data_IF_663119421969
#
_entry.id   IF_663119421969
#
_cell.length_a   1.000
_cell.length_b   1.000
_cell.length_c   1.000
_cell.angle_alpha   90.00
_cell.angle_beta   90.00
_cell.angle_gamma   90.00
#
_symmetry.space_group_name_H-M   'P 1'
#
loop_
_entity.id
_entity.type
_entity.pdbx_description
1 polymer ?
#
# COMPACT_ATOMS: atom_id res chain seq x y z
N UNK A 1 8.30 5.70 12.82
CA UNK A 1 8.03 5.35 11.69
C UNK A 1 8.72 6.44 10.74
N UNK A 2 9.12 6.30 9.90
CA UNK A 2 9.65 6.62 8.78
C UNK A 2 8.73 7.48 7.56
N UNK A 3 7.72 6.32 7.42
CA UNK A 3 6.95 6.90 6.57
C UNK A 3 5.36 5.87 6.60
N UNK A 4 4.59 6.77 6.56
CA UNK A 4 3.44 6.47 6.80
C UNK A 4 1.82 6.89 5.60
N UNK A 5 1.19 6.54 4.59
CA UNK A 5 0.75 6.68 3.54
C UNK A 5 -0.83 5.33 3.28
N UNK A 6 -1.97 6.42 2.57
CA UNK A 6 -2.77 5.38 2.68
C UNK A 6 -2.50 4.50 1.07
N UNK A 7 -2.21 3.18 1.28
CA UNK A 7 -1.86 2.40 -0.03
C UNK A 7 -3.22 2.62 -0.89
N UNK A 8 -3.20 2.95 -2.37
CA UNK A 8 -4.21 2.90 -3.53
C UNK A 8 -4.44 1.46 -3.76
N UNK A 9 -5.37 1.29 -4.62
CA UNK A 9 -6.29 0.34 -4.97
C UNK A 9 -5.66 -1.18 -4.15
N UNK A 10 -5.71 -1.12 -2.76
CA UNK A 10 -5.94 -1.91 -1.88
C UNK A 10 -7.15 -2.02 -1.28
N UNK A 11 -8.17 -0.80 -1.31
CA UNK A 11 -9.22 -1.93 -1.21
C UNK A 11 -10.09 -2.69 -2.75
N UNK A 12 -11.18 -3.71 -2.17
CA UNK A 12 -11.43 -4.30 -2.97
C UNK A 12 -12.67 -3.91 -4.12
N UNK A 13 -12.77 -4.26 -4.99
CA UNK A 13 -13.26 -3.26 -6.45
C UNK A 13 -14.66 -3.99 -5.94
N UNK A 14 -16.10 -2.88 -6.34
CA UNK A 14 -17.94 -3.01 -5.96
C UNK A 14 -18.53 -1.67 -6.25
N UNK A 15 -19.51 -2.36 -6.50
CA UNK A 15 -20.58 -1.10 -5.99
C UNK A 15 -20.35 0.17 -5.01
N UNK A 16 -19.54 -0.92 -3.83
CA UNK A 16 -19.09 -0.35 -2.68
C UNK A 16 -17.53 -0.57 -2.56
N UNK A 17 -17.02 0.11 -2.97
CA UNK A 17 -15.37 -0.43 -2.35
C UNK A 17 -15.03 -0.33 -1.31
N UNK A 18 -14.23 -1.28 -0.89
CA UNK A 18 -13.56 -1.79 0.37
C UNK A 18 -12.82 -0.65 0.53
N UNK A 19 -12.76 -0.45 2.23
CA UNK A 19 -11.76 1.10 2.48
C UNK A 19 -9.96 0.02 2.00
N UNK A 20 -9.37 1.21 2.00
CA UNK A 20 -7.88 1.07 1.64
C UNK A 20 -6.81 0.94 2.93
N UNK A 21 -6.15 -0.08 2.67
CA UNK A 21 -4.72 0.11 3.65
C UNK A 21 -4.56 0.93 3.57
N UNK A 22 -2.70 0.32 4.65
CA UNK A 22 -1.71 1.62 4.98
C UNK A 22 -0.52 1.15 4.36
N UNK A 23 -0.13 1.91 4.16
CA UNK A 23 1.45 1.63 3.85
C UNK A 23 2.29 2.53 4.91
N UNK A 24 3.43 1.47 5.32
CA UNK A 24 4.01 1.72 6.46
C UNK A 24 5.69 1.55 6.39
N UNK A 25 6.75 2.36 6.49
CA UNK A 25 8.39 2.15 6.43
C UNK A 25 8.21 2.72 7.79
N UNK A 26 9.51 1.54 8.74
CA UNK A 26 9.87 1.57 9.76
C UNK A 26 11.30 1.31 10.03
N UNK A 27 11.88 1.83 11.23
CA UNK A 27 12.90 1.23 11.96
C UNK A 27 13.13 1.36 13.25
N UNK A 28 13.72 0.32 13.89
CA UNK A 28 13.94 0.59 15.51
C UNK A 28 15.05 1.69 15.87
N UNK A 29 14.62 2.15 17.14
CA UNK A 29 15.85 3.84 17.65
C UNK A 29 16.18 2.97 18.68
N UNK A 30 17.01 2.02 18.70
CA UNK A 30 17.90 1.16 19.50
C UNK A 30 19.16 0.74 17.93
N UNK A 31 20.67 0.42 18.79
CA UNK A 31 21.42 -0.37 17.92
C UNK A 31 20.75 -1.12 16.99
N UNK A 32 20.47 -2.57 17.87
CA UNK A 32 20.67 -3.70 17.54
C UNK A 32 18.94 -4.62 18.53
N UNK A 33 17.99 -4.87 17.46
CA UNK A 33 17.17 -6.01 17.87
C UNK A 33 16.77 -7.07 16.88
N UNK A 34 16.45 -8.43 17.50
CA UNK A 34 15.72 -9.43 17.15
C UNK A 34 14.68 -9.05 16.78
N UNK A 35 14.24 -9.07 15.69
CA UNK A 35 12.55 -8.89 15.19
C UNK A 35 11.72 -9.80 14.94
N UNK A 36 10.77 -10.29 14.87
CA UNK A 36 9.86 -11.20 14.65
C UNK A 36 8.47 -10.55 13.84
N UNK A 37 8.60 -11.35 12.52
CA UNK A 37 7.35 -10.81 12.13
C UNK A 37 6.49 -12.13 11.72
N UNK A 38 4.58 -12.14 11.60
CA UNK A 38 4.42 -13.08 11.38
C UNK A 38 2.94 -12.09 11.22
N UNK A 39 2.63 -12.48 9.82
CA UNK A 39 1.60 -12.12 9.20
C UNK A 39 0.43 -13.10 7.86
N UNK A 40 -0.24 -12.82 8.30
CA UNK A 40 -1.03 -13.62 7.28
C UNK A 40 -1.94 -12.66 5.89
N UNK A 41 -2.60 -13.68 4.77
CA UNK A 41 -2.90 -12.65 3.48
C UNK A 41 -1.95 -12.32 2.77
N UNK A 42 -0.57 -12.92 2.83
CA UNK A 42 0.34 -12.01 1.94
C UNK A 42 0.06 -12.74 0.30
N UNK A 43 -0.64 -14.22 0.31
CA UNK A 43 -0.71 -14.51 -1.18
C UNK A 43 -2.36 -14.63 -1.35
N UNK A 44 -3.64 -14.85 -0.13
CA UNK A 44 -4.66 -15.11 -0.48
C UNK A 44 -5.00 -13.72 0.62
N UNK A 45 -6.26 -12.83 -0.39
CA UNK A 45 -6.25 -12.00 0.78
C UNK A 45 -7.48 -12.50 1.93
N UNK A 46 -7.39 -11.41 3.19
CA UNK A 46 -8.23 -11.80 4.07
C UNK A 46 -9.04 -11.41 4.28
N UNK A 47 -9.85 -10.06 3.59
CA UNK A 47 -10.72 -9.84 3.50
C UNK A 47 -11.74 -9.68 1.97
N UNK A 48 -12.49 -10.96 2.17
CA UNK A 48 -13.29 -11.19 0.67
C UNK A 48 -14.35 -10.39 0.46
N UNK A 49 -14.57 -10.43 -1.17
CA UNK A 49 -15.39 -9.29 -1.28
C UNK A 49 -17.42 -10.11 -1.38
N UNK A 50 -18.15 -8.65 -0.73
CA UNK A 50 -19.24 -10.01 -0.71
C UNK A 50 -20.57 -9.15 -2.25
N UNK A 51 -20.89 -10.62 -2.48
CA UNK A 51 -22.50 -10.13 -3.39
C UNK A 51 -21.66 -9.44 -4.94
N UNK A 52 -20.89 -9.93 -5.66
CA UNK A 52 -20.18 -9.79 -6.60
C UNK A 52 -18.64 -8.22 -6.63
N UNK A 53 -18.54 -8.45 -5.18
CA UNK A 53 -17.27 -7.49 -5.13
C UNK A 53 -16.43 -8.18 -4.78
N UNK A 54 -15.28 -7.63 -5.24
CA UNK A 54 -13.86 -8.56 -5.34
C UNK A 54 -13.27 -8.03 -3.60
N UNK A 55 -12.63 -8.96 -3.56
CA UNK A 55 -11.47 -8.81 -2.26
C UNK A 55 -10.59 -7.84 -2.21
N UNK A 56 -10.09 -7.73 -0.94
CA UNK A 56 -8.96 -6.28 -0.72
C UNK A 56 -7.81 -7.33 -1.40
N UNK A 57 -7.07 -6.33 -1.07
CA UNK A 57 -5.04 -6.45 -1.28
C UNK A 57 -4.46 -7.32 -0.50
N UNK A 58 -3.46 -8.06 -0.87
CA UNK A 58 -2.73 -9.04 -0.08
C UNK A 58 -1.97 -7.88 0.42
N UNK A 59 -1.17 -8.54 2.21
CA UNK A 59 0.11 -7.18 2.62
C UNK A 59 0.97 -7.59 1.45
N UNK A 60 1.96 -6.70 1.78
CA UNK A 60 3.52 -7.33 1.09
C UNK A 60 3.97 -6.85 2.15
N UNK A 61 5.27 -7.05 2.49
CA UNK A 61 6.28 -6.79 3.38
C UNK A 61 7.46 -7.20 2.87
N UNK A 62 8.91 -6.37 3.41
CA UNK A 62 9.83 -6.13 2.68
C UNK A 62 10.60 -5.67 3.62
N UNK A 63 12.40 -6.30 3.74
CA UNK A 63 12.91 -5.51 4.70
C UNK A 63 14.49 -4.96 3.54
N UNK A 64 14.81 -3.97 3.72
CA UNK A 64 16.09 -3.26 3.39
C UNK A 64 17.43 -3.01 4.74
N UNK A 65 18.22 -4.12 4.34
CA UNK A 65 19.32 -3.68 4.94
C UNK A 65 20.48 -2.48 4.57
N UNK A 66 20.82 -1.90 6.28
CA UNK A 66 21.87 -1.12 5.74
C UNK A 66 21.25 0.70 4.82
N UNK A 67 19.81 0.53 4.83
CA UNK A 67 19.31 1.28 3.80
C UNK A 67 19.63 2.42 4.64
N UNK A 68 19.21 3.03 5.57
CA UNK A 68 19.57 4.17 6.18
C UNK A 68 21.30 4.85 6.36
N UNK A 69 21.98 3.66 6.30
CA UNK A 69 23.48 4.19 6.42
C UNK A 69 23.86 4.72 4.49
N UNK A 70 22.90 4.38 3.72
CA UNK A 70 23.48 4.84 2.77
C UNK A 70 22.39 5.87 1.84
N UNK A 71 21.57 6.14 2.84
CA UNK A 71 20.30 6.95 2.48
C UNK A 71 20.60 8.99 1.93
N UNK A 72 22.08 8.92 2.34
CA UNK A 72 22.43 10.82 2.88
C UNK A 72 20.85 11.04 3.44
N UNK A 73 21.15 12.30 2.75
CA UNK A 73 20.00 13.58 2.90
C UNK A 73 18.77 12.74 2.19
N UNK A 74 18.59 12.10 2.18
CA UNK A 74 17.02 11.45 0.87
C UNK A 74 15.66 11.77 2.05
N UNK A 75 14.79 12.37 1.43
CA UNK A 75 13.57 12.97 1.94
C UNK A 75 12.80 11.46 1.97
N UNK A 76 12.04 10.64 3.20
CA UNK A 76 11.11 10.28 3.03
C UNK A 76 11.31 9.07 1.89
N UNK A 77 11.80 7.61 2.41
CA UNK A 77 11.37 6.40 2.26
C UNK A 77 9.72 6.11 2.12
N UNK A 78 9.92 5.81 0.23
CA UNK A 78 8.27 5.59 0.05
C UNK A 78 8.65 3.97 -0.56
N UNK A 79 8.67 2.66 0.18
CA UNK A 79 9.11 1.53 -0.41
C UNK A 79 7.95 0.91 -1.37
N UNK A 80 7.32 1.68 -1.53
CA UNK A 80 6.50 1.53 -3.25
C UNK A 80 6.44 2.49 -4.33
N UNK A 81 7.42 3.16 -4.35
CA UNK A 81 8.21 4.02 -5.33
C UNK A 81 8.45 2.96 -6.25
N UNK A 82 8.55 2.81 -7.41
CA UNK A 82 8.57 1.94 -8.63
C UNK A 82 10.65 2.01 -8.65
N UNK A 83 11.13 2.88 -8.34
CA UNK A 83 12.41 3.23 -8.45
C UNK A 83 13.49 2.72 -7.01
N UNK A 84 12.60 2.55 -5.57
CA UNK A 84 13.16 2.51 -4.57
C UNK A 84 13.17 1.06 -4.57
N UNK A 85 12.35 -0.09 -4.98
CA UNK A 85 12.06 -1.44 -4.70
C UNK A 85 13.47 -1.89 -4.76
N UNK A 86 14.24 -1.51 -5.51
CA UNK A 86 15.53 -2.56 -5.68
C UNK A 86 16.37 -2.49 -4.04
N UNK A 87 16.60 -2.45 -3.26
CA UNK A 87 17.13 -2.52 -2.02
C UNK A 87 16.45 -2.92 -1.17
N UNK A 88 14.72 -3.36 -1.14
CA UNK A 88 13.60 -3.79 -0.16
C UNK A 88 13.70 -5.25 -0.96
N UNK A 89 14.44 -6.59 -0.05
CA UNK A 89 14.26 -7.96 -0.41
C UNK A 89 12.57 -7.72 0.50
N UNK A 90 11.58 -8.70 -0.73
CA UNK A 90 10.44 -9.25 0.02
C UNK A 90 10.72 -10.10 0.88
N UNK A 91 9.49 -10.29 2.22
CA UNK A 91 9.64 -11.16 3.48
C UNK A 91 8.61 -12.47 2.85
N UNK A 92 8.85 -13.17 3.30
CA UNK A 92 7.82 -14.13 3.19
C UNK A 92 6.61 -14.31 4.51
N UNK A 93 5.38 -15.23 4.81
CA UNK A 93 4.85 -14.76 5.65
C UNK A 93 5.30 -14.98 6.92
N UNK A 94 6.11 -15.97 7.45
CA UNK A 94 6.50 -15.99 8.62
C UNK A 94 8.09 -16.44 8.25
N UNK A 95 9.02 -15.22 8.05
CA UNK A 95 10.43 -15.61 7.77
C UNK A 95 11.25 -16.32 9.30
N UNK A 96 10.74 -16.25 10.20
CA UNK A 96 11.24 -16.51 11.43
C UNK A 96 11.97 -15.02 12.01
N UNK A 97 12.55 -15.28 13.23
CA UNK A 97 13.77 -14.50 14.12
C UNK A 97 14.78 -13.94 12.88
N UNK A 98 15.32 -12.39 12.80
CA UNK A 98 16.01 -11.80 12.44
C UNK A 98 16.34 -10.68 13.02
N UNK A 99 17.80 -10.44 12.54
CA UNK A 99 18.61 -9.57 13.25
C UNK A 99 17.94 -8.08 12.73
N UNK A 100 17.69 -7.17 13.12
CA UNK A 100 16.99 -5.42 12.52
C UNK A 100 18.51 -4.89 13.62
N UNK A 101 18.91 -3.93 12.80
CA UNK A 101 19.66 -2.79 13.38
C UNK A 101 18.57 -1.08 12.98
N UNK A 102 19.59 -0.24 13.64
CA UNK A 102 18.62 1.19 13.11
C UNK A 102 18.76 1.60 11.96
N UNK A 103 20.18 0.76 11.18
CA UNK A 103 20.09 1.40 9.54
C UNK A 103 19.17 0.53 9.04
N UNK A 104 18.38 -0.07 9.10
CA UNK A 104 17.75 -1.19 8.30
C UNK A 104 16.53 -0.76 8.24
N UNK A 105 15.64 -0.49 6.94
CA UNK A 105 13.98 -0.25 7.05
C UNK A 105 13.57 -1.86 6.70
N UNK A 106 12.33 -1.85 7.84
CA UNK A 106 11.39 -2.88 7.38
C UNK A 106 10.12 -1.75 7.08
N UNK A 107 9.64 -2.45 5.72
CA UNK A 107 8.03 -1.53 5.05
C UNK A 107 6.83 -2.60 5.12
N UNK A 108 6.12 -2.51 4.99
CA UNK A 108 4.35 -2.99 5.01
C UNK A 108 3.74 -2.33 4.67
N UNK A 109 2.86 -2.63 3.37
CA UNK A 109 1.55 -2.83 3.44
C UNK A 109 0.62 -3.44 3.05
N UNK A 110 -0.37 -2.82 4.49
CA UNK A 110 -1.88 -3.60 5.03
C UNK A 110 -2.46 -3.69 3.75
N UNK A 111 -3.30 -4.96 3.77
CA UNK A 111 -4.15 -5.21 3.04
C UNK A 111 -5.83 -4.27 3.58
N UNK A 112 -6.35 -4.19 2.16
CA UNK A 112 -7.82 -3.31 2.45
C UNK A 112 -9.01 -4.22 2.99
N UNK A 113 -9.87 -3.65 2.80
CA UNK A 113 -11.00 -4.57 2.93
C UNK A 113 -11.88 -4.73 1.57
N UNK A 114 -12.52 -5.99 1.99
CA UNK A 114 -13.27 -6.34 0.20
C UNK A 114 -14.34 -5.33 0.58
N UNK A 115 -14.67 -5.35 -1.22
CA UNK A 115 -16.03 -4.89 -2.05
C UNK A 115 -17.08 -5.12 -1.56
N UNK A 116 -18.38 -4.44 -1.88
CA UNK A 116 -19.82 -5.14 -1.79
C UNK A 116 -20.38 -4.44 -3.31
N UNK A 117 -21.40 -5.75 -3.75
CA UNK A 117 -21.75 -5.47 -5.07
C UNK A 117 -20.81 -5.40 -6.09
N UNK A 118 -21.21 -5.66 -7.76
CA UNK A 118 -20.48 -5.48 -8.90
C UNK A 118 -19.72 -4.16 -8.96
N UNK A 119 -18.63 -4.23 -9.17
CA UNK A 119 -17.84 -2.63 -9.68
C UNK A 119 -18.31 -2.05 -10.70
N UNK A 120 -19.19 -2.53 -11.64
CA UNK A 120 -19.46 -2.32 -12.59
C UNK A 120 -20.76 -1.60 -12.66
N UNK A 121 -21.70 -1.74 -11.29
CA UNK A 121 -22.38 -0.86 -10.28
C UNK A 121 -22.55 0.80 -10.00
N UNK A 122 -20.65 0.77 -9.61
CA UNK A 122 -20.56 1.89 -9.24
C UNK A 122 -20.80 2.81 -9.50
N UNK A 123 -21.32 3.90 -9.32
CA UNK A 123 -21.40 5.30 -10.10
C UNK A 123 -20.16 6.12 -10.73
N UNK A 124 -19.94 5.69 -12.07
CA UNK A 124 -18.89 6.44 -12.53
C UNK A 124 -18.43 7.96 -11.92
N UNK A 125 -18.98 9.02 -11.33
CA UNK A 125 -18.58 10.17 -11.24
C UNK A 125 -17.66 9.55 -9.10
N UNK A 126 -18.23 9.18 -8.88
CA UNK A 126 -17.34 8.14 -7.85
C UNK A 126 -15.87 7.61 -8.03
N UNK A 127 -16.28 6.81 -8.88
CA UNK A 127 -14.74 6.63 -9.24
C UNK A 127 -13.79 7.44 -9.39
N UNK A 128 -14.57 8.68 -10.66
CA UNK A 128 -13.77 9.82 -11.34
C UNK A 128 -12.77 10.67 -9.89
N UNK A 129 -14.17 10.44 -8.70
CA UNK A 129 -13.91 11.17 -7.41
C UNK A 129 -12.94 10.24 -6.76
N UNK A 130 -12.53 9.05 -6.80
CA UNK A 130 -11.38 8.23 -5.58
C UNK A 130 -10.01 8.22 -6.68
N UNK A 131 -10.42 8.09 -7.91
CA UNK A 131 -9.01 8.77 -8.84
C UNK A 131 -8.63 10.01 -8.73
N UNK A 132 -9.08 10.91 -8.37
CA UNK A 132 -8.93 12.66 -8.31
C UNK A 132 -8.11 12.17 -6.72
N UNK A 133 -8.75 11.44 -5.84
CA UNK A 133 -8.45 11.86 -4.72
C UNK A 133 -7.03 10.76 -4.42
N UNK A 134 -6.60 9.97 -5.25
CA UNK A 134 -5.73 8.71 -5.63
C UNK A 134 -5.83 7.60 -4.70
N UNK A 135 -6.93 7.26 -4.47
CA UNK A 135 -7.99 6.37 -3.65
C UNK A 135 -7.65 4.44 -4.54
N UNK A 136 -7.91 5.19 -6.38
CA UNK A 136 -8.29 3.97 -7.07
C UNK A 136 -7.43 4.62 -8.41
N UNK A 137 -6.33 4.12 -9.07
CA UNK A 137 -5.76 4.26 -9.67
C UNK A 137 -6.27 4.26 -11.22
N UNK A 138 -5.88 5.14 -11.99
CA UNK A 138 -6.49 4.87 -13.66
C UNK A 138 -6.23 3.65 -14.19
N UNK A 139 -5.56 2.85 -14.01
CA UNK A 139 -5.60 1.34 -14.31
C UNK A 139 -6.67 0.40 -13.23
N UNK A 140 -6.57 0.53 -12.23
CA UNK A 140 -7.95 0.07 -11.73
C UNK A 140 -9.27 0.59 -11.98
N UNK A 141 -9.32 2.11 -12.04
CA UNK A 141 -10.64 2.45 -12.93
C UNK A 141 -11.43 1.55 -14.54
N UNK A 142 -10.05 1.41 -15.03
CA UNK A 142 -10.11 1.18 -16.45
C UNK A 142 -10.88 -0.41 -15.96
N UNK A 143 -9.93 -1.29 -15.68
CA UNK A 143 -9.66 -2.75 -15.31
C UNK A 143 -11.10 -3.42 -14.41
N UNK A 144 -10.90 -2.46 -13.32
CA UNK A 144 -12.10 -2.90 -12.43
C UNK A 144 -13.77 -2.29 -12.66
N UNK A 145 -13.46 -1.36 -13.20
CA UNK A 145 -14.82 -0.10 -13.05
C UNK A 145 -15.14 -0.04 -14.37
N UNK A 146 -14.42 -0.16 -15.17
CA UNK A 146 -15.11 -0.14 -16.93
C UNK A 146 -15.28 1.04 -16.77
N UNK A 147 -14.15 2.08 -16.17
CA UNK A 147 -14.40 3.71 -16.18
C UNK A 147 -13.17 4.31 -17.12
N UNK A 148 -13.34 4.61 -18.02
CA UNK A 148 -12.43 5.13 -19.15
C UNK A 148 -12.20 6.53 -18.67
N UNK A 149 -11.55 6.81 -18.34
CA UNK A 149 -10.79 8.58 -18.06
C UNK A 149 -10.46 9.40 -18.99
N UNK A 150 -11.14 10.37 -19.59
CA UNK A 150 -10.18 11.24 -20.46
C UNK A 150 -8.57 12.37 -19.81
N UNK A 151 -7.84 12.33 -20.60
CA UNK A 151 -6.57 13.02 -19.91
C UNK A 151 -6.40 14.12 -19.04
N UNK A 152 -7.74 14.63 -18.80
CA UNK A 152 -7.10 15.69 -18.08
C UNK A 152 -7.67 15.80 -16.39
N UNK A 153 -7.98 13.94 -16.05
CA UNK A 153 -8.15 13.64 -14.82
C UNK A 153 -6.72 13.03 -13.95
N UNK A 154 -6.07 14.14 -13.39
CA UNK A 154 -4.37 14.09 -12.94
C UNK A 154 -5.16 13.98 -11.40
N UNK A 155 -4.20 12.93 -10.95
CA UNK A 155 -4.30 12.47 -9.53
C UNK A 155 -3.97 13.77 -8.61
N UNK A 156 -4.53 14.69 -7.76
CA UNK A 156 -4.38 15.69 -6.72
C UNK A 156 -3.47 14.65 -6.24
N UNK A 157 -1.87 15.08 -6.06
CA UNK A 157 -1.08 14.20 -5.04
C UNK A 157 -1.36 14.51 -3.66
N UNK A 158 -1.75 13.57 -2.78
CA UNK A 158 -1.49 14.01 -1.11
C UNK A 158 -0.87 15.05 -1.23
N UNK A 159 -1.44 16.57 -0.65
CA UNK A 159 -0.29 17.81 -0.04
C UNK A 159 -0.20 16.91 1.62
N UNK A 160 1.41 16.83 1.62
CA UNK A 160 2.07 16.46 3.38
C UNK A 160 1.23 18.10 4.18
N UNK A 161 0.90 17.59 5.24
CA UNK A 161 0.81 18.69 6.12
C UNK A 161 2.01 18.69 6.52
N UNK A 162 2.59 19.94 6.42
CA UNK A 162 3.72 20.40 7.28
C UNK A 162 3.64 19.80 8.81
N UNK A 163 4.14 19.01 9.15
CA UNK A 163 4.67 19.14 10.61
C UNK A 163 5.40 20.00 11.87
N UNK A 164 4.63 20.38 12.42
CA UNK A 164 4.96 21.28 13.55
C UNK A 164 5.99 20.40 14.48
#
# INVERSE_FOLDING_TARGET
VLFRSLAPDTGGAGRRRGGMGAEVALTISIPQAEALVMTHGLEVPNSVGLSGGQPGGVIAQSLAKDFLAHAGDRPAVRPLDADDHRDFAPLGPKPGAFPMTSADVFAVTWQGGGGIGDPLDRDPDDVVADVRRGVVSRHAAETDYGVVLRAEVSAAGFARSPST
#
